data_IF_812539750650
#
_entry.id   IF_812539750650
#
_cell.length_a   1.000
_cell.length_b   1.000
_cell.length_c   1.000
_cell.angle_alpha   90.00
_cell.angle_beta   90.00
_cell.angle_gamma   90.00
#
_symmetry.space_group_name_H-M   'P 1'
#
loop_
_entity.id
_entity.type
_entity.pdbx_description
1 polymer ?
#
# COMPACT_ATOMS: atom_id res chain seq x y z
N UNK A 1 -8.06 -18.81 0.76
CA UNK A 1 -7.61 -18.17 -0.47
C UNK A 1 -8.35 -16.72 0.17
N UNK A 2 -7.02 -15.95 0.62
CA UNK A 2 -7.40 -15.10 1.25
C UNK A 2 -5.60 -14.06 1.29
N UNK A 3 -4.99 -14.76 1.31
CA UNK A 3 -3.57 -14.59 2.07
C UNK A 3 -2.87 -13.12 0.94
N UNK A 4 -3.00 -13.31 -0.22
CA UNK A 4 -2.71 -11.93 -0.73
C UNK A 4 -3.73 -10.41 -0.45
N UNK A 5 -4.59 -10.55 0.01
CA UNK A 5 -5.53 -9.34 0.82
C UNK A 5 -5.07 -9.37 1.88
N UNK A 6 -4.53 -10.21 3.05
CA UNK A 6 -3.73 -9.66 4.20
C UNK A 6 -2.56 -9.39 4.26
N UNK A 7 -1.63 -9.71 3.11
CA UNK A 7 -0.53 -9.39 2.79
C UNK A 7 -0.16 -7.85 1.78
N UNK A 8 -1.15 -7.06 1.48
CA UNK A 8 -1.28 -5.97 1.36
C UNK A 8 -1.99 -4.96 2.70
N UNK A 9 -2.81 -5.80 3.11
CA UNK A 9 -2.96 -4.96 4.23
C UNK A 9 -2.29 -4.69 5.32
N UNK A 10 -1.55 -5.87 5.70
CA UNK A 10 0.06 -5.50 6.61
C UNK A 10 0.85 -4.78 5.91
N UNK A 11 0.95 -4.36 4.75
CA UNK A 11 2.23 -3.31 4.02
C UNK A 11 2.87 -4.03 3.52
N UNK A 12 3.04 -5.67 3.51
CA UNK A 12 3.85 -6.50 2.98
C UNK A 12 3.95 -6.23 1.22
N UNK A 13 3.29 -6.01 0.76
CA UNK A 13 3.16 -5.66 -1.01
C UNK A 13 2.52 -4.77 -1.02
N UNK A 14 2.77 -3.74 -2.38
CA UNK A 14 2.24 -2.44 -2.87
C UNK A 14 0.87 -2.97 -3.38
N UNK A 15 0.04 -2.11 -2.85
CA UNK A 15 -1.53 -2.04 -3.17
C UNK A 15 -2.31 -1.92 -4.53
N UNK A 16 -1.50 -1.66 -5.18
CA UNK A 16 -1.57 -1.48 -6.66
C UNK A 16 -1.35 -2.57 -7.82
N UNK A 17 -0.18 -2.84 -7.43
CA UNK A 17 0.96 -3.69 -8.06
C UNK A 17 1.32 -5.13 -7.54
N UNK A 18 1.34 -5.14 -6.51
CA UNK A 18 1.58 -6.39 -5.81
C UNK A 18 3.12 -6.51 -5.52
N UNK A 19 3.67 -6.08 -6.12
CA UNK A 19 5.30 -5.57 -5.59
C UNK A 19 5.30 -6.58 -4.40
N UNK A 20 6.30 -6.74 -3.85
CA UNK A 20 6.20 -6.92 -2.04
C UNK A 20 7.49 -6.23 -1.69
N UNK A 21 7.79 -5.51 -0.46
CA UNK A 21 8.49 -4.68 -0.09
C UNK A 21 9.71 -5.68 0.73
N UNK A 22 10.81 -5.14 0.73
CA UNK A 22 12.10 -5.74 1.45
C UNK A 22 11.52 -5.01 2.95
N UNK A 23 10.88 -4.51 3.64
CA UNK A 23 10.62 -4.30 4.84
C UNK A 23 9.03 -4.13 4.70
N UNK A 24 8.85 -4.71 5.99
CA UNK A 24 7.06 -4.46 6.49
C UNK A 24 6.57 -3.22 6.69
N UNK A 25 5.73 -2.42 5.89
CA UNK A 25 5.10 -1.12 6.35
C UNK A 25 4.18 -1.28 7.60
N UNK A 26 3.21 -2.15 7.93
CA UNK A 26 2.05 -2.40 8.53
C UNK A 26 0.70 -1.21 8.25
N UNK A 27 0.98 -1.24 6.97
CA UNK A 27 -0.29 -0.35 6.37
C UNK A 27 -0.19 -0.81 4.95
N UNK A 28 -1.11 -0.81 4.31
CA UNK A 28 -1.29 -0.76 2.55
C UNK A 28 -0.66 0.58 2.00
N UNK A 29 1.21 0.51 1.53
CA UNK A 29 1.38 1.34 0.90
C UNK A 29 1.81 1.11 -0.55
N UNK A 30 1.92 2.27 -1.80
CA UNK A 30 2.51 1.98 -2.80
C UNK A 30 4.22 1.99 -3.38
N UNK A 31 4.22 1.08 -3.80
CA UNK A 31 5.59 1.05 -4.51
C UNK A 31 6.26 2.40 -5.24
N UNK A 32 7.73 3.12 -4.81
CA UNK A 32 8.00 4.09 -5.77
C UNK A 32 7.64 4.22 -6.96
N UNK A 33 7.63 3.16 -8.01
CA UNK A 33 6.78 3.44 -9.14
C UNK A 33 5.78 3.62 -8.86
N UNK A 34 4.85 3.48 -8.36
CA UNK A 34 3.35 3.53 -8.14
C UNK A 34 3.04 4.62 -7.42
N UNK A 35 3.76 5.34 -6.83
CA UNK A 35 3.77 6.74 -6.09
C UNK A 35 4.27 8.10 -7.16
N UNK A 36 5.34 7.60 -7.97
CA UNK A 36 5.47 8.62 -8.69
C UNK A 36 5.01 8.84 -10.02
N UNK A 37 3.97 7.75 -10.17
CA UNK A 37 3.00 7.74 -11.60
C UNK A 37 1.87 8.34 -11.06
N UNK A 38 1.60 9.78 -10.45
CA UNK A 38 1.21 11.03 -10.42
C UNK A 38 -0.59 9.86 -10.34
N UNK A 39 -0.59 8.90 -8.86
CA UNK A 39 -1.95 8.66 -8.49
C UNK A 39 -2.55 9.43 -7.55
N UNK A 40 -3.01 10.01 -8.19
CA UNK A 40 -3.69 10.88 -6.93
C UNK A 40 -4.11 10.50 -5.91
N UNK A 41 -3.77 8.76 -4.85
CA UNK A 41 -4.17 8.83 -3.86
C UNK A 41 -3.97 9.44 -2.94
N UNK A 42 -5.09 10.69 -2.88
CA UNK A 42 -4.95 11.56 -1.54
C UNK A 42 -4.68 10.67 -0.36
N UNK A 43 -3.38 10.86 0.52
CA UNK A 43 -3.58 10.41 1.68
C UNK A 43 -4.94 11.18 2.48
N UNK A 44 -5.59 10.02 2.55
CA UNK A 44 -6.95 10.43 3.77
C UNK A 44 -6.62 10.13 5.03
N UNK A 45 -5.11 11.40 5.54
CA UNK A 45 -5.02 11.67 6.49
C UNK A 45 -6.86 11.16 7.21
N UNK A 46 -7.18 10.84 8.01
CA UNK A 46 -8.20 10.88 8.73
C UNK A 46 -7.76 11.84 10.10
N UNK A 47 -8.06 13.11 9.49
CA UNK A 47 -7.97 14.02 10.66
C UNK A 47 -9.29 14.20 10.51
N UNK A 48 -9.79 13.81 12.09
CA UNK A 48 -10.98 14.18 12.75
C UNK A 48 -12.57 14.11 12.63
N UNK A 49 -13.44 13.30 13.17
CA UNK A 49 -14.71 13.77 13.94
C UNK A 49 -15.59 12.67 14.47
#
# INVERSE_FOLDING_TARGET
MGEIADDIIDGLCCAICGVYFEEEHGYPVACSECKDDDCSYEEATEEEI
#
